data_IF_804594453495
#
_entry.id   IF_804594453495
#
_cell.length_a   1.000
_cell.length_b   1.000
_cell.length_c   1.000
_cell.angle_alpha   90.00
_cell.angle_beta   90.00
_cell.angle_gamma   90.00
#
_symmetry.space_group_name_H-M   'P 1'
#
loop_
_entity.id
_entity.type
_entity.pdbx_description
1 polymer ?
#
# COMPACT_ATOMS: atom_id res chain seq x y z
N UNK A 1 -5.90 6.31 17.02
CA UNK A 1 -6.36 6.73 15.99
C UNK A 1 -4.82 6.82 15.27
N UNK A 2 -3.40 6.46 15.81
CA UNK A 2 -2.43 7.34 15.22
C UNK A 2 -1.20 6.14 14.62
N UNK A 3 -1.05 5.26 15.34
CA UNK A 3 -0.47 4.26 14.64
C UNK A 3 -0.25 3.93 13.09
N UNK A 4 -1.86 3.11 12.86
CA UNK A 4 -1.80 2.85 11.20
C UNK A 4 -1.28 3.94 9.98
N UNK A 5 -1.81 5.41 10.90
CA UNK A 5 -1.19 6.39 9.75
C UNK A 5 -0.17 7.06 9.99
N UNK A 6 0.62 6.43 11.02
CA UNK A 6 1.85 6.55 10.72
C UNK A 6 2.86 5.60 10.05
N UNK A 7 2.50 4.17 10.15
CA UNK A 7 3.37 3.02 9.71
C UNK A 7 3.07 3.88 7.97
N UNK A 8 1.68 3.84 7.41
CA UNK A 8 1.53 4.20 6.31
C UNK A 8 2.11 5.84 5.74
N UNK A 9 2.42 6.62 6.36
CA UNK A 9 3.63 7.48 6.29
C UNK A 9 5.03 6.53 5.98
N UNK A 10 5.29 6.17 6.90
CA UNK A 10 6.24 5.62 6.79
C UNK A 10 6.41 4.97 6.05
N UNK A 11 5.43 3.91 5.06
CA UNK A 11 5.96 3.41 3.98
C UNK A 11 6.01 3.54 2.92
N UNK A 12 4.88 4.90 2.66
CA UNK A 12 4.34 6.10 2.10
C UNK A 12 6.44 7.02 1.42
N UNK A 13 6.87 7.09 2.44
CA UNK A 13 8.15 7.85 2.54
C UNK A 13 9.23 6.79 2.43
N UNK A 14 9.22 5.76 2.20
CA UNK A 14 10.18 4.66 1.55
C UNK A 14 10.01 4.05 0.36
N UNK A 15 8.42 4.40 -0.34
CA UNK A 15 8.02 4.37 -1.60
C UNK A 15 8.39 5.58 -2.33
N UNK A 16 8.22 6.85 -2.26
CA UNK A 16 8.63 8.20 -2.53
C UNK A 16 9.14 8.90 -1.89
N UNK A 17 10.05 9.94 -2.56
CA UNK A 17 10.83 10.87 -1.68
C UNK A 17 9.73 11.57 -0.74
N UNK A 18 10.11 12.53 0.35
CA UNK A 18 9.71 13.12 1.14
C UNK A 18 8.94 14.05 0.45
N UNK A 19 9.12 15.01 -0.41
CA UNK A 19 9.01 16.04 -1.58
C UNK A 19 7.96 15.85 -2.70
N UNK A 20 7.84 14.38 -3.08
CA UNK A 20 6.88 13.97 -3.75
C UNK A 20 5.84 14.59 -4.00
N UNK A 21 5.03 15.57 -4.58
CA UNK A 21 3.62 15.88 -4.90
C UNK A 21 2.98 14.76 -5.21
N UNK A 22 2.99 13.60 -5.18
CA UNK A 22 2.08 12.43 -4.78
C UNK A 22 2.09 11.69 -3.89
N UNK A 23 3.20 11.74 -3.10
CA UNK A 23 3.04 11.37 -1.51
C UNK A 23 1.82 11.24 -0.81
N UNK A 24 0.73 12.76 -0.79
CA UNK A 24 -0.53 12.73 0.05
C UNK A 24 -1.37 11.81 -0.73
N UNK A 25 -0.74 11.93 -2.07
CA UNK A 25 -1.91 10.94 -2.97
C UNK A 25 -2.01 9.61 -2.51
N UNK A 26 -0.53 8.59 -2.48
CA UNK A 26 -0.25 7.57 -1.94
C UNK A 26 -0.59 7.43 -0.46
N UNK A 27 -0.71 7.92 0.31
CA UNK A 27 -1.01 8.12 1.94
C UNK A 27 -2.88 7.53 1.93
N UNK A 28 -3.71 9.06 1.04
CA UNK A 28 -5.17 8.88 0.84
C UNK A 28 -5.27 7.08 0.39
N UNK A 29 -4.94 6.95 -0.87
CA UNK A 29 -4.91 5.90 -1.66
C UNK A 29 -4.53 4.42 -0.60
N UNK A 30 -3.92 4.43 -0.23
CA UNK A 30 -3.37 3.10 0.64
C UNK A 30 -4.28 3.54 1.79
N UNK A 31 -4.67 4.65 2.60
CA UNK A 31 -5.58 4.78 3.43
C UNK A 31 -7.09 4.31 3.69
N UNK A 32 -7.22 4.43 2.18
CA UNK A 32 -8.91 3.94 1.77
C UNK A 32 -8.74 2.53 1.86
N UNK A 33 -7.78 1.96 1.63
CA UNK A 33 -7.26 0.05 1.48
C UNK A 33 -7.20 0.07 2.96
N UNK A 34 -7.48 0.82 3.82
CA UNK A 34 -7.15 0.42 4.97
C UNK A 34 -7.76 -0.84 5.57
N UNK A 35 -9.17 -1.64 5.93
CA UNK A 35 -10.15 -2.65 6.08
C UNK A 35 -9.26 -3.51 5.12
N UNK A 36 -9.34 -3.99 3.96
CA UNK A 36 -8.75 -4.87 3.50
C UNK A 36 -7.01 -5.53 3.97
N UNK A 37 -6.64 -4.45 3.91
CA UNK A 37 -4.93 -4.91 3.96
C UNK A 37 -4.89 -5.27 5.03
N UNK A 38 -5.73 -4.75 6.86
CA UNK A 38 -6.01 -4.99 7.76
C UNK A 38 -6.28 -6.70 7.60
N UNK A 39 -7.56 -7.04 7.31
CA UNK A 39 -8.38 -8.45 7.24
C UNK A 39 -7.29 -8.84 6.20
N UNK A 40 -6.17 -8.79 5.47
CA UNK A 40 -5.37 -9.69 4.48
C UNK A 40 -4.30 -10.39 5.46
N UNK A 41 -3.90 -9.07 6.46
CA UNK A 41 -2.58 -9.81 7.81
C UNK A 41 -3.41 -10.45 8.56
N UNK A 42 -4.51 -10.10 8.88
CA UNK A 42 -5.20 -10.59 10.15
C UNK A 42 -5.54 -12.31 10.01
N UNK A 43 -5.84 -12.67 8.39
CA UNK A 43 -6.30 -13.93 7.93
C UNK A 43 -4.57 -14.76 6.93
N UNK A 44 -3.77 -14.13 7.10
CA UNK A 44 -2.31 -14.22 7.39
C UNK A 44 -2.06 -14.99 8.53
N UNK A 45 -1.57 -13.92 9.79
CA UNK A 45 -1.61 -14.12 11.40
C UNK A 45 -2.61 -15.26 11.67
N UNK A 46 -4.00 -15.50 11.43
CA UNK A 46 -4.50 -16.71 11.63
C UNK A 46 -4.44 -17.72 10.95
N UNK A 47 -3.50 -18.32 9.78
CA UNK A 47 -3.27 -18.96 9.24
C UNK A 47 -4.36 -19.57 8.13
N UNK A 48 -5.68 -18.66 7.74
CA UNK A 48 -6.36 -19.04 6.67
C UNK A 48 -5.99 -19.13 5.53
N UNK A 49 -4.86 -17.89 5.09
CA UNK A 49 -4.58 -17.79 4.12
C UNK A 49 -3.02 -17.92 3.72
N UNK A 50 -2.14 -19.00 3.32
CA UNK A 50 -0.90 -19.14 2.44
C UNK A 50 -0.13 -17.66 2.29
N UNK A 51 1.32 -17.62 2.58
CA UNK A 51 1.73 -16.40 2.32
C UNK A 51 2.29 -16.35 0.39
N UNK A 52 1.82 -17.17 -0.19
CA UNK A 52 1.71 -16.94 -1.52
C UNK A 52 0.77 -16.16 -2.20
N UNK A 53 -0.85 -16.20 -1.44
CA UNK A 53 -2.13 -16.05 -1.78
C UNK A 53 -2.27 -14.74 -1.00
N UNK A 54 -1.44 -14.61 -0.27
CA UNK A 54 -1.31 -12.64 0.90
C UNK A 54 -0.01 -12.10 -0.48
N UNK A 55 0.73 -12.55 -1.06
CA UNK A 55 1.28 -11.76 -2.00
C UNK A 55 0.25 -11.14 -3.47
N UNK A 56 -0.34 -12.18 -3.54
CA UNK A 56 -1.53 -12.08 -4.88
C UNK A 56 -2.50 -11.21 -4.34
N UNK A 57 -2.89 -11.15 -2.82
CA UNK A 57 -4.02 -10.07 -2.53
C UNK A 57 -3.31 -8.80 -2.06
N UNK A 58 -1.89 -8.71 -2.12
CA UNK A 58 -1.32 -7.42 -1.85
C UNK A 58 -0.85 -6.62 -3.36
N UNK A 59 -0.80 -7.46 -4.09
CA UNK A 59 -1.13 -7.24 -5.45
C UNK A 59 -1.83 -6.28 -6.20
N UNK A 60 -2.72 -6.99 -5.78
CA UNK A 60 -4.34 -6.62 -5.84
C UNK A 60 -5.01 -5.37 -5.72
N UNK A 61 -4.48 -5.34 -4.10
CA UNK A 61 -4.56 -4.10 -3.47
C UNK A 61 -3.54 -3.01 -4.01
N UNK A 62 -2.17 -2.99 -4.19
CA UNK A 62 -1.62 -2.33 -4.88
C UNK A 62 -1.89 -1.93 -6.15
N UNK A 63 -2.40 -2.79 -6.94
CA UNK A 63 -3.08 -2.34 -8.37
C UNK A 63 -4.54 -1.22 -8.10
N UNK A 64 -4.95 -1.51 -7.47
CA UNK A 64 -6.04 -0.66 -6.99
C UNK A 64 -5.77 0.96 -6.32
N UNK A 65 -4.32 0.43 -5.61
CA UNK A 65 -3.89 2.20 -5.09
C UNK A 65 -3.00 2.73 -6.63
N UNK A 66 -2.96 2.06 -7.02
CA UNK A 66 -2.10 2.92 -8.72
C UNK A 66 -2.96 3.31 -9.42
N UNK A 67 -4.18 2.86 -9.31
CA UNK A 67 -5.22 3.26 -9.92
C UNK A 67 -5.05 5.31 -9.97
N UNK A 68 -5.41 4.93 -8.57
CA UNK A 68 -5.09 6.57 -7.72
C UNK A 68 -4.02 7.24 -8.72
N UNK A 69 -3.03 6.75 -8.50
CA UNK A 69 -1.75 7.67 -8.55
C UNK A 69 -1.60 7.99 -9.89
N UNK A 70 -2.21 7.23 -10.75
CA UNK A 70 -2.37 7.38 -12.13
C UNK A 70 -3.47 8.56 -12.77
N UNK A 71 -4.41 8.34 -11.95
CA UNK A 71 -5.41 9.84 -11.95
C UNK A 71 -5.27 10.76 -11.47
N UNK A 72 -4.16 10.93 -10.66
CA UNK A 72 -3.80 12.23 -9.65
C UNK A 72 -2.52 12.33 -11.04
N UNK A 73 -2.11 12.01 -11.95
CA UNK A 73 -1.29 12.25 -12.93
C UNK A 73 0.54 12.25 -12.53
N UNK A 74 0.98 13.10 -13.28
CA UNK A 74 2.49 12.24 -13.90
C UNK A 74 3.57 11.10 -13.84
N UNK A 75 2.73 10.27 -13.27
CA UNK A 75 3.53 8.68 -13.40
C UNK A 75 3.00 8.20 -14.84
N UNK A 76 4.35 7.16 -14.99
CA UNK A 76 3.45 6.38 -16.05
C UNK A 76 2.86 4.85 -15.31
N UNK A 77 2.29 4.00 -15.86
CA UNK A 77 1.76 3.45 -15.20
C UNK A 77 2.70 2.05 -14.48
N UNK A 78 3.73 1.50 -15.30
CA UNK A 78 4.95 1.06 -15.02
C UNK A 78 5.28 1.79 -13.38
N UNK A 79 5.50 3.05 -12.82
CA UNK A 79 5.96 3.85 -12.08
C UNK A 79 5.25 3.49 -11.14
N UNK A 80 3.34 3.95 -11.13
CA UNK A 80 2.38 4.29 -10.49
C UNK A 80 2.10 1.96 -9.96
N UNK A 81 2.58 1.25 -10.42
CA UNK A 81 2.42 0.10 -9.58
C UNK A 81 3.28 -0.20 -9.10
N UNK A 82 4.81 0.32 -9.81
CA UNK A 82 5.47 -0.49 -8.70
C UNK A 82 5.65 0.40 -7.57
N UNK A 83 5.82 1.94 -7.48
CA UNK A 83 5.56 2.56 -6.25
C UNK A 83 4.56 2.04 -5.16
N UNK A 84 3.51 1.80 -6.05
CA UNK A 84 1.88 1.36 -5.03
C UNK A 84 2.17 0.19 -4.54
N UNK A 85 3.07 -0.80 -5.12
CA UNK A 85 3.28 -2.19 -4.90
C UNK A 85 4.52 -2.19 -3.53
N UNK A 86 5.73 -1.39 -4.05
CA UNK A 86 6.59 -0.74 -2.58
C UNK A 86 5.82 -0.57 -1.46
N UNK A 87 5.44 0.53 -1.29
CA UNK A 87 4.33 1.26 -0.39
C UNK A 87 3.03 0.31 0.54
N UNK A 88 2.41 -0.75 -0.26
CA UNK A 88 1.85 -1.77 0.05
C UNK A 88 2.47 -3.04 0.70
N UNK A 89 3.22 -3.80 0.75
CA UNK A 89 4.46 -4.68 0.57
C UNK A 89 5.18 -4.10 2.07
N UNK A 90 5.26 -2.67 2.23
CA UNK A 90 6.43 -2.18 3.02
C UNK A 90 5.49 -2.20 4.24
N UNK A 91 4.28 -1.45 3.50
CA UNK A 91 3.19 -1.06 4.86
C UNK A 91 2.00 -2.56 5.49
N UNK A 92 2.11 -3.85 4.48
CA UNK A 92 2.25 -5.19 5.41
C UNK A 92 3.62 -5.87 5.93
N UNK A 93 4.78 -5.65 5.98
CA UNK A 93 5.59 -5.86 6.77
C UNK A 93 6.11 -5.13 7.83
N UNK A 94 5.00 -4.02 7.97
CA UNK A 94 5.27 -2.92 9.16
C UNK A 94 3.88 -3.68 10.27
N UNK A 95 2.68 -3.97 9.75
CA UNK A 95 1.94 -4.87 10.24
C UNK A 95 1.41 -5.96 10.90
N UNK A 96 2.60 -7.01 10.03
CA UNK A 96 3.16 -8.24 11.22
C UNK A 96 3.89 -7.87 11.87
#
# INVERSE_FOLDING_TARGET
>A
MTEFIQKVNKSCQEALCNASPLKPILVEAISARRTALQSIIHDLTEGKVSPTRVDLLLSEEAEKVSQHLIKAGSLSKREAIATSEKAVFTLARHLL
#
